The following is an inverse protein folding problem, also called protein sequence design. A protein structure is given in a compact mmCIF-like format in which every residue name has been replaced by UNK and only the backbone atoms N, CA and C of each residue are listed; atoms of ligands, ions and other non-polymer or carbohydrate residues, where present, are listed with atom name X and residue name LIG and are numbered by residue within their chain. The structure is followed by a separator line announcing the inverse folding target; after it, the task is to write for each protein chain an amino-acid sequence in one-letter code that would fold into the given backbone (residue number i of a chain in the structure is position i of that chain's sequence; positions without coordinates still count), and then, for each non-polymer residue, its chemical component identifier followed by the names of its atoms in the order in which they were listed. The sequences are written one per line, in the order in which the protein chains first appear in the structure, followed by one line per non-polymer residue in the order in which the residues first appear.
data_IF_957032707305
#
_entry.id   IF_957032707305
#
_cell.length_a   1.000
_cell.length_b   1.000
_cell.length_c   1.000
_cell.angle_alpha   90.00
_cell.angle_beta   90.00
_cell.angle_gamma   90.00
#
_symmetry.space_group_name_H-M   'P 1'
#
loop_
_entity.id
_entity.type
_entity.pdbx_description
1 polymer ?
#
# COMPACT_ATOMS: atom_id res chain seq x y z
N UNK A 1 0.78 7.44 -1.47
CA UNK A 1 2.22 8.28 -1.43
C UNK A 1 2.72 8.61 -2.25
N UNK A 2 3.03 9.75 -2.51
CA UNK A 2 3.22 10.61 -3.73
C UNK A 2 4.68 10.29 -3.88
N UNK A 3 5.23 9.12 -5.09
CA UNK A 3 6.63 9.60 -5.12
C UNK A 3 7.06 10.25 -6.67
N UNK A 4 7.26 11.36 -6.32
CA UNK A 4 8.06 12.24 -7.61
C UNK A 4 8.74 12.04 -8.45
N UNK A 5 9.77 11.10 -7.78
CA UNK A 5 10.75 11.00 -8.60
C UNK A 5 11.16 9.12 -8.33
N UNK A 6 11.37 8.07 -9.54
CA UNK A 6 11.83 7.29 -9.81
C UNK A 6 12.71 6.80 -8.19
N UNK A 7 12.61 5.40 -7.88
CA UNK A 7 12.65 5.38 -6.07
C UNK A 7 14.22 4.60 -6.75
N UNK A 8 15.87 5.23 -6.19
CA UNK A 8 16.82 4.35 -6.43
C UNK A 8 16.63 3.38 -5.23
N UNK A 9 17.48 2.45 -5.22
CA UNK A 9 17.77 1.23 -3.73
C UNK A 9 17.47 2.17 -2.30
N UNK A 10 18.08 2.82 -2.20
CA UNK A 10 18.60 3.98 -1.06
C UNK A 10 17.26 4.53 -0.99
N UNK A 11 16.35 4.96 -1.61
CA UNK A 11 15.05 6.15 -1.10
C UNK A 11 14.28 4.40 -1.19
N UNK A 12 13.74 3.40 -1.44
CA UNK A 12 12.94 2.47 -1.39
C UNK A 12 12.88 1.80 0.18
N UNK A 13 14.46 1.45 0.22
CA UNK A 13 15.01 0.78 2.16
C UNK A 13 14.93 1.90 2.84
N UNK A 14 14.71 3.57 2.38
CA UNK A 14 14.38 4.13 3.58
C UNK A 14 12.86 4.32 3.46
N UNK A 15 12.10 4.20 2.74
CA UNK A 15 10.41 4.44 2.85
C UNK A 15 10.32 2.91 3.43
N UNK A 16 11.11 1.84 3.28
CA UNK A 16 10.80 0.69 3.95
C UNK A 16 10.82 0.39 5.15
N UNK A 17 11.90 1.42 5.52
CA UNK A 17 11.91 1.50 7.13
C UNK A 17 11.59 2.40 7.89
N UNK A 18 10.82 3.43 7.49
CA UNK A 18 9.70 4.07 7.45
C UNK A 18 8.87 3.39 7.64
N UNK A 19 7.93 2.76 6.96
CA UNK A 19 7.28 1.65 7.22
C UNK A 19 7.15 1.28 7.95
N UNK A 20 7.82 0.56 8.31
CA UNK A 20 8.49 -0.69 9.42
C UNK A 20 8.23 0.52 10.94
N UNK A 21 8.90 1.15 11.13
CA UNK A 21 8.47 2.25 12.15
C UNK A 21 7.27 2.15 12.27
N UNK A 22 6.51 2.98 11.07
CA UNK A 22 5.08 3.05 11.09
C UNK A 22 4.43 1.70 11.98
N UNK A 23 4.69 0.91 11.30
CA UNK A 23 4.58 -0.54 11.69
C UNK A 23 4.21 -1.09 12.99
N UNK A 24 5.55 -0.36 13.64
CA UNK A 24 5.60 -0.29 15.18
C UNK A 24 5.18 0.20 16.11
N UNK A 25 4.49 0.97 15.86
CA UNK A 25 3.23 1.70 16.55
C UNK A 25 1.78 1.30 16.08
N UNK A 26 1.69 0.42 15.46
CA UNK A 26 0.41 -0.13 15.08
C UNK A 26 -0.14 -1.42 16.04
N UNK A 27 -1.26 -1.78 16.78
CA UNK A 27 -1.77 -2.80 17.06
C UNK A 27 -1.28 -4.08 16.17
N UNK A 28 -0.19 -5.02 16.97
CA UNK A 28 -0.16 -6.53 16.21
C UNK A 28 -1.37 -7.05 15.23
N UNK A 29 -2.54 -7.03 15.11
CA UNK A 29 -3.57 -7.51 14.41
C UNK A 29 -3.97 -6.93 13.70
N UNK A 30 -3.22 -5.73 13.14
CA UNK A 30 -4.01 -5.01 12.49
C UNK A 30 -2.70 -5.05 10.71
N UNK A 31 -2.86 -5.26 9.79
CA UNK A 31 -2.22 -5.42 8.97
C UNK A 31 -1.72 -3.23 8.54
N UNK A 32 -0.65 -3.63 8.22
CA UNK A 32 0.06 -2.73 7.47
C UNK A 32 -0.71 -2.69 5.66
N UNK A 33 -1.23 -1.46 5.32
CA UNK A 33 -1.81 -1.55 3.93
C UNK A 33 -0.85 0.16 3.22
N UNK A 34 -0.03 -0.22 2.52
CA UNK A 34 0.42 0.99 1.75
C UNK A 34 0.11 0.88 0.12
N UNK A 35 -0.31 2.08 -0.20
CA UNK A 35 -0.90 2.47 -1.50
C UNK A 35 0.24 3.42 -2.25
N UNK A 36 0.71 3.19 -3.08
CA UNK A 36 1.44 3.69 -3.89
C UNK A 36 1.32 4.18 -5.71
N UNK A 37 2.11 5.05 -6.20
CA UNK A 37 1.08 5.40 -7.26
C UNK A 37 2.09 4.95 -8.55
N UNK A 38 3.46 4.52 -8.08
CA UNK A 38 4.68 3.84 -9.14
C UNK A 38 4.85 2.25 -8.42
N UNK A 39 4.55 1.85 -10.07
CA UNK A 39 5.46 0.47 -9.87
C UNK A 39 6.25 -0.64 -8.95
N UNK A 40 6.45 -0.08 -7.57
CA UNK A 40 7.37 -0.62 -6.89
C UNK A 40 6.68 -1.47 -5.39
N UNK A 41 5.45 -2.15 -5.64
CA UNK A 41 4.54 -3.03 -4.79
C UNK A 41 5.63 -4.52 -4.58
N UNK A 42 5.98 -4.85 -5.44
CA UNK A 42 7.13 -6.49 -4.82
C UNK A 42 8.24 -5.90 -4.26
N UNK A 43 9.01 -4.49 -4.51
CA UNK A 43 10.38 -4.42 -3.98
C UNK A 43 9.76 -4.02 -2.85
N UNK A 44 9.19 -3.41 -2.41
CA UNK A 44 8.88 -2.20 -1.28
C UNK A 44 8.26 -3.64 -0.66
N UNK A 45 7.39 -4.16 -0.91
CA UNK A 45 6.83 -5.02 -0.50
C UNK A 45 7.93 -6.38 0.06
N UNK A 46 8.69 -6.96 -0.49
CA UNK A 46 9.49 -7.58 -0.25
C UNK A 46 10.76 -7.34 0.96
N UNK A 47 11.19 -5.76 0.89
CA UNK A 47 12.07 -4.94 1.85
C UNK A 47 11.23 -4.63 2.99
N UNK A 48 9.81 -4.72 3.08
CA UNK A 48 9.41 -4.21 4.30
C UNK A 48 8.88 -5.66 5.21
N UNK A 49 8.59 -6.78 4.03
CA UNK A 49 8.67 -8.11 5.11
C UNK A 49 10.20 -8.55 5.57
N UNK A 50 11.43 -8.38 4.93
CA UNK A 50 12.07 -8.67 5.15
C UNK A 50 12.64 -8.22 6.84
N UNK A 51 12.07 -6.78 6.89
CA UNK A 51 12.11 -6.07 8.35
C UNK A 51 11.22 -6.50 9.05
N UNK A 52 9.79 -6.68 8.69
CA UNK A 52 8.13 -7.23 9.86
C UNK A 52 7.77 -8.78 8.98
N UNK A 53 8.86 -9.77 9.25
CA UNK A 53 8.39 -10.87 8.70
C UNK A 53 6.27 -11.29 9.29
N UNK A 54 6.09 -10.74 10.30
CA UNK A 54 5.34 -11.23 11.16
C UNK A 54 3.82 -10.29 10.33
N UNK A 55 4.12 -9.03 9.91
CA UNK A 55 3.41 -8.14 10.69
C UNK A 55 2.52 -8.86 9.04
N UNK A 56 1.38 -8.22 8.93
CA UNK A 56 0.63 -8.88 8.03
C UNK A 56 0.26 -7.33 6.60
N UNK A 57 0.82 -7.50 5.37
CA UNK A 57 1.12 -6.77 4.30
C UNK A 57 0.65 -6.65 3.09
N UNK A 58 -0.24 -5.62 2.72
CA UNK A 58 -0.77 -5.17 1.71
C UNK A 58 -0.08 -4.46 1.08
N UNK A 59 1.24 -4.26 -0.38
CA UNK A 59 0.87 -2.90 -1.29
C UNK A 59 0.47 -3.49 -2.16
N UNK A 60 -0.39 -2.52 -2.49
CA UNK A 60 -0.88 -2.04 -3.70
C UNK A 60 -0.09 -0.55 -4.59
N UNK A 61 0.17 -0.65 -5.79
CA UNK A 61 0.74 0.06 -6.95
C UNK A 61 -0.22 0.36 -8.14
N UNK A 62 0.50 1.29 -8.96
CA UNK A 62 -0.26 2.01 -9.95
C UNK A 62 -1.76 2.78 -9.62
N UNK A 63 -2.24 3.14 -8.10
CA UNK A 63 -3.18 3.67 -8.23
C UNK A 63 -2.77 5.15 -7.58
N UNK A 64 -3.30 6.05 -8.71
CA UNK A 64 -3.29 7.23 -7.89
C UNK A 64 -4.80 7.72 -7.56
N UNK A 65 -4.67 8.35 -6.29
CA UNK A 65 -5.93 8.77 -5.48
C UNK A 65 -5.79 10.44 -5.49
N UNK A 66 -6.68 10.83 -5.29
CA UNK A 66 -7.11 12.54 -5.23
C UNK A 66 -7.86 12.35 -3.89
N UNK A 67 -7.91 13.97 -3.47
CA UNK A 67 -8.59 13.85 -2.13
C UNK A 67 -10.02 13.28 -2.28
N UNK A 68 -10.49 13.40 -1.00
CA UNK A 68 -11.87 12.63 -0.97
C UNK A 68 -12.25 11.15 -1.85
N UNK A 69 -11.01 10.92 -2.37
CA UNK A 69 -11.22 9.31 -3.01
C UNK A 69 -11.03 8.27 -1.83
N UNK A 70 -12.13 7.02 -1.80
CA UNK A 70 -12.53 5.98 -1.60
C UNK A 70 -11.63 4.72 -2.11
N UNK A 71 -11.42 3.94 -0.95
CA UNK A 71 -10.81 2.49 -1.79
C UNK A 71 -11.97 1.37 -1.47
N UNK A 72 -12.63 0.50 -2.26
CA UNK A 72 -13.56 -0.30 -1.94
C UNK A 72 -12.90 -1.68 -2.60
N UNK A 73 -12.29 -2.55 -1.49
CA UNK A 73 -11.39 -3.66 -1.99
C UNK A 73 -12.81 -4.94 -1.90
N UNK A 74 -13.19 -5.49 -2.87
CA UNK A 74 -14.28 -6.61 -3.01
C UNK A 74 -13.63 -7.75 -2.27
N UNK A 75 -14.52 -8.67 -2.80
CA UNK A 75 -14.43 -10.09 -2.38
C UNK A 75 -13.12 -10.79 -3.39
N UNK A 76 -12.93 -12.02 -2.94
CA UNK A 76 -11.81 -12.86 -4.07
C UNK A 76 -12.78 -13.35 -5.03
N UNK A 77 -12.24 -13.08 -5.82
CA UNK A 77 -12.69 -14.01 -7.59
C UNK A 77 -11.91 -15.07 -7.98
N UNK A 78 -11.84 -15.64 -8.69
CA UNK A 78 -11.08 -16.92 -9.61
C UNK A 78 -10.40 -17.86 -8.54
N UNK A 79 -11.29 -18.53 -7.92
CA UNK A 79 -10.56 -19.14 -6.43
C UNK A 79 -9.65 -18.31 -5.71
N UNK A 80 -10.12 -16.90 -5.50
CA UNK A 80 -9.11 -16.39 -4.84
C UNK A 80 -7.46 -15.33 -5.28
N UNK A 81 -7.71 -16.28 -6.51
CA UNK A 81 -6.33 -15.26 -7.34
C UNK A 81 -6.40 -13.52 -7.49
N UNK A 82 -7.27 -13.04 -7.53
CA UNK A 82 -7.57 -11.88 -7.79
C UNK A 82 -8.70 -11.39 -6.69
N UNK A 83 -8.46 -10.22 -6.16
CA UNK A 83 -9.24 -9.47 -5.17
C UNK A 83 -9.69 -7.90 -6.05
N UNK A 84 -10.74 -7.66 -6.85
CA UNK A 84 -11.01 -6.50 -6.96
C UNK A 84 -10.90 -5.29 -6.50
N UNK A 85 -10.31 -4.07 -6.83
CA UNK A 85 -10.35 -2.57 -6.46
C UNK A 85 -10.88 -1.61 -7.29
N UNK A 86 -11.94 -0.92 -6.48
CA UNK A 86 -12.36 0.16 -6.94
C UNK A 86 -12.17 1.12 -6.45
N UNK A 87 -11.67 2.69 -6.78
CA UNK A 87 -11.78 3.94 -6.69
C UNK A 87 -13.33 4.59 -6.57
N UNK A 88 -13.50 5.17 -5.51
CA UNK A 88 -14.74 6.33 -5.75
C UNK A 88 -14.71 7.19 -5.02
N UNK A 89 -14.65 7.96 -6.03
CA UNK A 89 -15.29 9.79 -5.47
C UNK A 89 -16.21 10.09 -4.83
N UNK A 90 -16.24 10.54 -3.59
CA UNK A 90 -17.98 11.23 -3.01
C UNK A 90 -17.65 12.41 -3.59
N UNK A 91 -18.80 12.54 -4.14
CA UNK A 91 -19.00 13.78 -4.90
C UNK A 91 -20.30 14.29 -4.05
N UNK A 92 -20.19 15.62 -3.43
CA UNK A 92 -21.32 16.22 -2.20
C UNK A 92 -21.29 17.17 -2.85
N UNK A 93 -22.59 17.31 -3.90
CA UNK A 93 -23.35 18.25 -3.78
C UNK A 93 -23.99 19.51 -2.35
N UNK A 94 -23.75 20.69 -2.11
CA UNK A 94 -24.59 21.04 -1.63
C UNK A 94 -26.02 21.71 -2.06
#
# INVERSE_FOLDING_TARGET
LELDKALDYQSLTQLANGLNDFANTMPSDRPLIAIIERDYAQALGQTVKGLSPSRALLVIDQVGLSEGDYIDIGIPLMDGRVVPLSVKTLIFYH
#
